data_IF_211342162282
#
_entry.id   IF_211342162282
#
_cell.length_a   1.000
_cell.length_b   1.000
_cell.length_c   1.000
_cell.angle_alpha   90.00
_cell.angle_beta   90.00
_cell.angle_gamma   90.00
#
_symmetry.space_group_name_H-M   'P 1'
#
loop_
_entity.id
_entity.type
_entity.pdbx_description
1 polymer ?
#
# COMPACT_ATOMS: atom_id res chain seq x y z
N UNK A 1 -17.67 19.94 6.37
CA UNK A 1 -15.78 19.99 6.05
C UNK A 1 -15.54 18.38 7.10
N UNK A 2 -14.57 17.56 6.30
CA UNK A 2 -14.45 16.52 6.75
C UNK A 2 -13.63 16.23 7.64
N UNK A 3 -13.11 16.72 9.01
CA UNK A 3 -12.39 16.89 9.94
C UNK A 3 -11.60 15.76 10.65
N UNK A 4 -11.18 14.61 9.52
CA UNK A 4 -10.21 13.83 10.12
C UNK A 4 -10.23 12.94 8.78
N UNK A 5 -8.70 13.17 8.25
CA UNK A 5 -8.63 11.63 7.51
C UNK A 5 -8.07 10.64 8.19
N UNK A 6 -8.68 8.96 7.88
CA UNK A 6 -8.32 8.13 7.98
C UNK A 6 -6.73 7.63 7.78
N UNK A 7 -6.56 7.63 5.94
CA UNK A 7 -5.04 8.12 5.99
C UNK A 7 -4.80 9.48 4.75
N UNK A 8 -4.04 10.12 5.63
CA UNK A 8 -3.48 11.46 4.94
C UNK A 8 -2.28 11.35 4.22
N UNK A 9 -1.46 10.71 4.71
CA UNK A 9 -0.13 9.94 3.55
C UNK A 9 0.65 8.63 4.07
N UNK A 10 1.15 8.56 2.55
CA UNK A 10 1.62 7.30 2.24
C UNK A 10 3.02 7.61 2.13
N UNK A 11 3.85 6.93 3.03
CA UNK A 11 5.37 6.90 2.74
C UNK A 11 6.13 6.04 2.26
N UNK A 12 6.83 5.34 1.75
CA UNK A 12 7.79 3.91 1.22
C UNK A 12 9.01 4.27 2.54
N UNK A 13 9.39 3.55 3.04
CA UNK A 13 10.55 3.60 4.05
C UNK A 13 11.64 2.97 3.03
N UNK A 14 11.84 4.11 2.31
CA UNK A 14 13.34 3.75 1.18
C UNK A 14 14.62 3.29 1.19
N UNK A 15 14.93 3.40 2.69
CA UNK A 15 15.80 3.43 3.41
C UNK A 15 16.06 1.85 4.12
N UNK A 16 14.49 1.56 4.01
CA UNK A 16 14.63 -0.25 5.04
C UNK A 16 14.73 -1.09 3.29
N UNK A 17 14.71 -0.67 2.39
CA UNK A 17 14.57 -1.47 1.08
C UNK A 17 15.76 -2.16 0.69
N UNK A 18 16.12 -3.58 0.78
CA UNK A 18 17.57 -4.43 0.82
C UNK A 18 17.79 -3.57 -1.30
N UNK A 19 16.62 -3.48 -1.77
CA UNK A 19 16.84 -3.92 -3.71
C UNK A 19 15.19 -3.59 -4.54
N UNK A 20 15.34 -2.42 -4.90
CA UNK A 20 14.05 -2.00 -5.99
C UNK A 20 14.56 -2.84 -7.33
N UNK A 21 15.11 -3.78 -7.34
CA UNK A 21 15.22 -4.86 -8.85
C UNK A 21 14.76 -5.88 -8.05
N UNK A 22 13.54 -6.34 -7.36
CA UNK A 22 13.09 -7.37 -7.07
C UNK A 22 11.18 -6.58 -6.58
N UNK A 23 10.58 -7.55 -6.84
CA UNK A 23 9.38 -7.39 -6.65
C UNK A 23 8.76 -7.48 -4.78
N UNK A 24 8.25 -6.76 -4.17
CA UNK A 24 7.19 -6.16 -5.08
C UNK A 24 7.88 -4.20 -5.41
N UNK A 25 9.40 -4.12 -4.77
CA UNK A 25 9.74 -2.78 -4.84
C UNK A 25 10.39 -2.26 -6.29
N UNK A 26 10.52 -3.54 -7.71
CA UNK A 26 11.11 -3.35 -8.86
C UNK A 26 9.33 -2.80 -9.38
N UNK A 27 8.43 -2.81 -8.93
CA UNK A 27 7.29 -2.61 -9.41
C UNK A 27 7.23 -0.99 -9.61
N UNK A 28 6.99 -0.48 -11.25
CA UNK A 28 7.03 0.53 -11.60
C UNK A 28 6.34 1.89 -9.97
N UNK A 29 4.90 1.63 -10.12
CA UNK A 29 4.49 2.59 -9.11
C UNK A 29 5.02 2.77 -7.31
N UNK A 30 5.90 1.26 -7.27
CA UNK A 30 6.49 1.18 -6.23
C UNK A 30 8.05 1.57 -6.16
N UNK A 31 8.73 2.18 -6.99
CA UNK A 31 9.98 2.19 -6.95
C UNK A 31 9.76 3.58 -7.15
N UNK A 32 8.85 4.52 -7.85
CA UNK A 32 8.68 5.58 -7.48
C UNK A 32 8.14 6.40 -6.71
N UNK A 33 7.89 5.65 -5.46
CA UNK A 33 7.15 6.01 -4.49
C UNK A 33 7.98 6.85 -3.20
N UNK A 34 8.03 7.93 -3.14
CA UNK A 34 8.56 8.78 -2.20
C UNK A 34 7.37 8.50 -0.97
N UNK A 35 6.47 10.35 -0.56
CA UNK A 35 5.60 10.38 -0.53
C UNK A 35 4.51 10.23 -0.99
N UNK A 36 3.62 10.58 -0.87
CA UNK A 36 2.20 10.33 -1.32
C UNK A 36 1.05 11.06 -0.74
N UNK A 37 0.31 12.30 -0.42
CA UNK A 37 -0.36 13.00 0.16
C UNK A 37 -1.78 12.17 -0.28
N UNK A 38 -3.01 11.37 0.29
CA UNK A 38 -4.37 11.49 -0.27
C UNK A 38 -4.85 12.89 -0.26
N UNK A 39 -5.84 13.47 -0.94
CA UNK A 39 -6.78 14.19 -1.44
C UNK A 39 -7.53 13.75 -0.55
N UNK A 40 -8.86 14.66 0.42
CA UNK A 40 -9.53 14.74 1.20
C UNK A 40 -10.96 13.86 1.04
N UNK A 41 -11.09 14.21 -0.28
CA UNK A 41 -12.10 13.65 -0.95
C UNK A 41 -11.85 12.44 -1.62
N UNK A 42 -11.27 12.44 -2.75
CA UNK A 42 -10.66 11.18 -3.87
C UNK A 42 -9.75 11.21 -4.49
N UNK A 43 -9.02 10.30 -4.40
CA UNK A 43 -7.57 9.84 -4.91
C UNK A 43 -7.36 9.02 -5.91
N UNK A 44 -7.33 8.90 -7.17
CA UNK A 44 -7.49 7.96 -7.84
C UNK A 44 -5.87 7.11 -8.56
N UNK A 45 -5.66 5.71 -8.14
CA UNK A 45 -4.90 5.44 -8.51
C UNK A 45 -5.17 4.79 -10.27
N UNK A 46 -4.23 5.53 -11.00
CA UNK A 46 -4.03 5.03 -12.55
C UNK A 46 -2.46 4.97 -13.27
N UNK A 47 -2.86 3.91 -14.23
CA UNK A 47 -1.40 3.48 -15.25
C UNK A 47 -1.64 2.12 -15.13
N UNK A 48 -0.68 1.55 -16.36
CA UNK A 48 -0.87 0.39 -16.97
C UNK A 48 -1.25 -1.08 -16.39
N UNK A 49 -1.81 -1.91 -16.89
CA UNK A 49 -1.38 -3.25 -16.53
C UNK A 49 0.10 -3.87 -15.82
N UNK A 50 0.07 -4.29 -14.68
CA UNK A 50 1.50 -4.81 -13.74
C UNK A 50 1.96 -3.71 -13.49
N UNK A 51 1.98 -2.51 -14.08
CA UNK A 51 2.66 -1.11 -12.75
C UNK A 51 2.61 -1.09 -11.47
N UNK A 52 1.66 -2.14 -10.48
CA UNK A 52 1.57 -2.60 -9.24
C UNK A 52 0.40 -1.29 -8.82
N UNK A 53 -0.30 -1.22 -9.01
CA UNK A 53 -1.68 -0.31 -8.50
C UNK A 53 -2.04 -1.02 -7.77
N UNK A 54 -2.36 -2.06 -7.91
CA UNK A 54 -3.41 -3.10 -7.10
C UNK A 54 -2.44 -3.36 -5.44
N UNK A 55 -0.91 -3.89 -6.22
CA UNK A 55 0.20 -4.34 -5.24
C UNK A 55 -0.32 -3.09 -4.00
N UNK A 56 -0.22 -1.51 -4.36
CA UNK A 56 -0.16 -0.61 -3.89
C UNK A 56 -1.07 -0.06 -2.92
N UNK A 57 -2.51 -0.44 -3.38
CA UNK A 57 -3.46 -0.50 -2.70
C UNK A 57 -3.82 -1.35 -1.79
N UNK A 58 -3.11 -2.69 -1.58
CA UNK A 58 -3.29 -3.86 -0.98
C UNK A 58 -2.38 -3.57 0.82
N UNK A 59 -1.10 -2.95 -0.27
CA UNK A 59 -0.44 -2.96 1.01
C UNK A 59 -0.83 -1.56 1.60
N UNK A 60 -1.24 -0.53 1.39
CA UNK A 60 -1.82 0.37 2.06
C UNK A 60 -2.92 -0.21 3.18
N UNK A 61 -3.82 -1.10 2.73
CA UNK A 61 -4.74 -1.64 3.51
C UNK A 61 -4.44 -2.42 4.57
N UNK A 62 -3.36 -3.18 3.97
CA UNK A 62 -2.82 -4.00 5.14
C UNK A 62 -1.85 -3.45 6.06
N UNK A 63 -1.50 -2.38 5.64
CA UNK A 63 -0.81 -1.18 6.45
C UNK A 63 -1.81 -0.61 8.02
N UNK A 64 -2.80 -0.24 6.95
CA UNK A 64 -3.99 0.32 8.16
C UNK A 64 -4.58 -0.82 8.99
N UNK A 65 -3.94 -1.72 9.01
CA UNK A 65 -4.62 -2.98 9.49
C UNK A 65 -6.29 -3.50 9.28
N UNK A 66 -5.88 -3.34 8.00
CA UNK A 66 -7.65 -4.44 7.29
C UNK A 66 -6.85 -5.85 7.23
N UNK A 67 -7.30 -6.84 6.43
CA UNK A 67 -6.96 -8.07 6.37
C UNK A 67 -6.72 -8.12 4.60
N UNK A 68 -5.66 -8.74 4.19
CA UNK A 68 -4.98 -8.51 2.88
C UNK A 68 -6.14 -9.04 2.04
N UNK A 69 -7.18 -10.13 2.19
CA UNK A 69 -7.90 -10.80 1.50
C UNK A 69 -9.23 -10.21 1.70
N UNK A 70 -9.70 -8.52 2.53
CA UNK A 70 -10.66 -8.62 2.19
C UNK A 70 -12.08 -8.70 3.85
N UNK A 71 -12.37 -8.08 4.52
CA UNK A 71 -13.58 -8.75 5.50
C UNK A 71 -13.32 -7.57 6.51
N UNK A 72 -14.16 -7.46 7.17
CA UNK A 72 -14.40 -6.96 9.09
C UNK A 72 -13.32 -7.53 9.58
N UNK A 73 -12.94 -6.87 11.03
CA UNK A 73 -12.05 -7.45 12.24
C UNK A 73 -11.95 -8.16 12.32
N UNK A 74 -12.84 -8.63 12.19
CA UNK A 74 -13.56 -10.34 12.96
C UNK A 74 -13.46 -11.62 12.33
N UNK A 75 -12.31 -11.53 10.86
CA UNK A 75 -11.90 -12.45 10.32
C UNK A 75 -10.59 -12.77 9.78
N UNK A 76 -10.03 -14.04 10.58
CA UNK A 76 -8.74 -14.50 9.80
C UNK A 76 -8.98 -15.82 8.85
N UNK A 77 -8.57 -15.31 7.76
CA UNK A 77 -8.68 -16.90 6.75
C UNK A 77 -6.92 -16.65 6.98
N UNK A 78 -6.35 -18.20 6.95
CA UNK A 78 -4.89 -18.90 7.03
C UNK A 78 -4.90 -19.15 5.47
N UNK A 79 -4.93 -18.57 4.53
CA UNK A 79 -4.21 -19.27 3.09
C UNK A 79 -3.39 -18.84 2.96
N UNK A 80 -2.49 -19.43 2.39
CA UNK A 80 -0.97 -19.22 1.94
C UNK A 80 -0.67 -17.47 1.50
N UNK A 81 0.84 -16.81 2.27
CA UNK A 81 0.97 -15.60 1.87
C UNK A 81 1.10 -15.14 0.18
N UNK A 82 0.12 -14.50 -0.35
CA UNK A 82 -0.07 -14.20 -2.03
C UNK A 82 0.27 -12.60 -1.86
N UNK A 83 0.35 -11.92 -0.75
CA UNK A 83 0.31 -10.68 -0.82
C UNK A 83 1.38 -10.22 -0.59
N UNK A 84 2.22 -8.73 -1.07
CA UNK A 84 3.05 -8.47 -1.05
C UNK A 84 3.55 -7.58 0.63
N UNK A 85 5.06 -8.01 1.05
CA UNK A 85 5.85 -7.47 2.19
C UNK A 85 6.02 -6.15 1.47
N UNK A 86 5.33 -5.36 0.85
CA UNK A 86 5.45 -4.14 0.91
C UNK A 86 4.90 -2.92 1.79
N UNK A 87 3.84 -3.64 2.75
CA UNK A 87 2.87 -3.24 3.90
C UNK A 87 3.88 -3.21 4.83
N UNK A 88 4.76 -3.61 5.41
CA UNK A 88 5.99 -3.69 6.20
C UNK A 88 6.64 -2.04 5.94
N UNK A 89 7.03 -1.96 4.19
CA UNK A 89 7.57 -0.95 4.19
C UNK A 89 6.88 0.46 4.06
N UNK A 90 5.42 0.83 3.86
CA UNK A 90 4.78 1.82 4.47
C UNK A 90 4.74 2.51 5.39
N UNK A 91 4.90 3.60 5.43
CA UNK A 91 4.52 4.18 7.04
C UNK A 91 3.21 4.78 6.23
N UNK A 92 2.15 5.23 6.94
CA UNK A 92 0.80 5.45 7.23
C UNK A 92 0.50 6.64 8.19
N UNK A 93 -0.09 7.72 7.41
CA UNK A 93 -0.29 8.74 9.02
C UNK A 93 -1.51 9.60 8.49
#
# INVERSE_FOLDING_TARGET
MITRKFVAEIELKRDEVDSFERYPFSLPAVRSLGSLELHPAVTFLVGENGSGKSTLLEAIAVACGFNAEGGSRNFSFSTRASHSELHRFLRVS
#
